data_IF_378208919848
#
_entry.id   IF_378208919848
#
_cell.length_a   1.000
_cell.length_b   1.000
_cell.length_c   1.000
_cell.angle_alpha   90.00
_cell.angle_beta   90.00
_cell.angle_gamma   90.00
#
_symmetry.space_group_name_H-M   'P 1'
#
loop_
_entity.id
_entity.type
_entity.pdbx_description
1 polymer ?
#
# COMPACT_ATOMS: atom_id res chain seq x y z
N UNK A 1 11.81 -2.10 32.32
CA UNK A 1 10.13 -1.42 31.87
C UNK A 1 9.58 -2.07 30.99
N UNK A 2 8.11 -2.37 31.39
CA UNK A 2 7.12 -3.33 30.68
C UNK A 2 6.51 -2.39 29.69
N UNK A 3 6.80 -2.98 28.56
CA UNK A 3 6.36 -2.63 27.78
C UNK A 3 3.97 -2.70 27.77
N UNK A 4 3.55 -1.43 27.74
CA UNK A 4 2.10 -1.94 27.95
C UNK A 4 1.59 -2.79 27.02
N UNK A 5 0.89 -3.57 27.42
CA UNK A 5 0.07 -4.49 26.61
C UNK A 5 -0.89 -4.06 25.86
N UNK A 6 -0.75 -4.06 25.05
CA UNK A 6 -1.78 -3.20 23.50
C UNK A 6 -3.33 -4.34 23.68
N UNK A 7 -4.36 -3.95 23.70
CA UNK A 7 -5.23 -5.49 23.72
C UNK A 7 -5.44 -4.40 22.44
N UNK A 8 -5.58 -5.34 21.07
CA UNK A 8 -6.16 -4.46 19.94
C UNK A 8 -7.71 -4.83 20.06
N UNK A 9 -8.38 -3.91 19.89
CA UNK A 9 -9.63 -3.87 19.44
C UNK A 9 -10.10 -4.75 18.62
N UNK A 10 -11.49 -5.49 18.38
CA UNK A 10 -11.61 -5.95 17.60
C UNK A 10 -11.71 -5.21 16.17
N UNK A 11 -12.44 -4.32 16.61
CA UNK A 11 -12.68 -2.94 15.60
C UNK A 11 -11.38 -2.88 14.82
N UNK A 12 -9.89 -2.53 15.47
CA UNK A 12 -8.81 -2.48 14.78
C UNK A 12 -8.51 -3.65 13.84
N UNK A 13 -8.76 -5.18 14.65
CA UNK A 13 -8.56 -6.18 13.80
C UNK A 13 -9.55 -6.11 12.38
N UNK A 14 -10.33 -5.80 12.50
CA UNK A 14 -11.75 -5.75 11.65
C UNK A 14 -11.19 -4.82 10.14
N UNK A 15 -10.70 -3.61 10.62
CA UNK A 15 -9.87 -2.91 10.30
C UNK A 15 -9.05 -3.03 8.70
N UNK A 16 -8.46 -3.58 10.00
CA UNK A 16 -6.71 -4.08 9.35
C UNK A 16 -7.08 -5.16 8.33
N UNK A 17 -7.49 -5.95 8.13
CA UNK A 17 -7.96 -7.04 7.43
C UNK A 17 -8.58 -6.62 6.25
N UNK A 18 -9.48 -5.81 6.63
CA UNK A 18 -10.30 -4.65 5.46
C UNK A 18 -9.39 -4.05 4.56
N UNK A 19 -8.43 -3.43 5.15
CA UNK A 19 -7.69 -2.31 4.08
C UNK A 19 -6.28 -3.03 3.72
N UNK A 20 -5.89 -4.45 4.58
CA UNK A 20 -4.97 -4.98 4.31
C UNK A 20 -4.99 -6.71 4.14
N UNK A 21 -5.94 -6.86 3.19
CA UNK A 21 -6.24 -8.31 3.09
C UNK A 21 -5.22 -8.70 2.44
N UNK A 22 -4.82 -10.10 3.10
CA UNK A 22 -3.40 -11.15 3.28
C UNK A 22 -2.28 -10.15 2.77
N UNK A 23 -2.24 -8.92 3.82
CA UNK A 23 -0.75 -8.25 4.05
C UNK A 23 -1.22 -7.28 2.69
N UNK A 24 -1.60 -7.26 1.82
CA UNK A 24 -1.86 -6.81 0.07
C UNK A 24 -2.77 -5.08 0.21
N UNK A 25 -1.87 -4.20 0.58
CA UNK A 25 -3.20 -2.71 0.37
C UNK A 25 -3.79 -2.88 -1.10
N UNK A 26 -4.86 -2.40 0.04
CA UNK A 26 -6.32 -2.30 -1.19
C UNK A 26 -6.39 -0.88 -1.64
N UNK A 27 -5.97 -0.04 -1.12
CA UNK A 27 -6.16 1.46 -1.83
C UNK A 27 -5.07 1.62 -2.55
N UNK A 28 -4.18 1.05 -3.28
CA UNK A 28 -3.24 1.60 -4.09
C UNK A 28 -3.05 1.12 -5.39
N UNK A 29 -2.15 2.08 -5.99
CA UNK A 29 -1.92 2.15 -7.61
C UNK A 29 -0.30 1.84 -7.89
N UNK A 30 -0.35 0.80 -8.54
CA UNK A 30 1.57 0.64 -8.81
C UNK A 30 1.92 1.27 -10.26
N UNK A 31 2.73 1.36 -10.73
CA UNK A 31 3.65 1.77 -11.92
C UNK A 31 4.60 1.31 -12.07
N UNK A 32 5.24 0.43 -13.19
CA UNK A 32 6.48 0.36 -13.81
C UNK A 32 6.23 1.38 -15.09
N UNK A 33 7.91 2.28 -14.88
CA UNK A 33 7.99 2.90 -16.14
C UNK A 33 9.49 1.99 -17.17
N UNK A 34 9.27 0.93 -16.66
CA UNK A 34 10.55 0.41 -17.32
C UNK A 34 11.96 0.77 -17.26
N UNK A 35 11.99 1.64 -16.53
CA UNK A 35 13.49 1.68 -15.81
C UNK A 35 14.12 3.07 -16.99
N UNK A 36 12.87 3.77 -17.02
CA UNK A 36 13.23 5.10 -18.03
C UNK A 36 13.65 6.25 -17.29
N UNK A 37 13.42 6.38 -15.70
CA UNK A 37 14.01 7.60 -15.40
C UNK A 37 14.68 6.57 -13.77
N UNK A 38 15.31 7.23 -12.84
CA UNK A 38 15.78 6.59 -11.72
C UNK A 38 14.62 6.26 -10.86
N UNK A 39 13.44 6.88 -10.33
CA UNK A 39 12.24 6.11 -10.41
C UNK A 39 11.44 5.47 -10.56
N UNK A 40 11.73 4.35 -11.20
CA UNK A 40 11.23 3.32 -11.99
C UNK A 40 9.97 3.01 -11.80
N UNK A 41 9.65 2.67 -10.00
CA UNK A 41 8.21 2.47 -9.96
C UNK A 41 7.75 3.75 -9.26
N UNK A 42 6.28 4.12 -9.13
CA UNK A 42 5.48 5.05 -8.68
C UNK A 42 4.48 4.33 -8.30
N UNK A 43 3.97 4.57 -6.83
CA UNK A 43 2.90 4.41 -5.86
C UNK A 43 1.96 5.30 -5.87
N UNK A 44 0.76 5.49 -6.01
CA UNK A 44 0.11 6.67 -5.95
C UNK A 44 -1.65 5.52 -4.25
N UNK A 45 -1.40 6.80 -3.71
CA UNK A 45 -2.04 6.09 -2.49
C UNK A 45 -3.38 6.68 -2.55
N UNK A 46 -4.37 5.74 -2.67
CA UNK A 46 -5.90 6.14 -3.03
C UNK A 46 -7.24 5.52 -1.92
N UNK A 47 -7.76 6.79 -1.57
CA UNK A 47 -8.85 6.39 -0.91
C UNK A 47 -8.95 7.22 0.24
N UNK A 48 -9.85 7.39 0.96
CA UNK A 48 -10.00 8.44 1.93
C UNK A 48 -9.49 8.26 2.88
N UNK A 49 -8.21 8.41 3.46
CA UNK A 49 -7.67 7.93 4.59
C UNK A 49 -8.11 8.91 5.89
N UNK A 50 -7.55 9.02 7.18
CA UNK A 50 -7.66 10.02 7.44
C UNK A 50 -6.57 11.18 7.82
N UNK A 51 -6.75 12.56 8.15
CA UNK A 51 -6.07 13.49 8.45
C UNK A 51 -4.94 14.11 7.79
N UNK A 52 -5.97 14.14 5.81
CA UNK A 52 -4.42 14.35 5.45
C UNK A 52 -5.24 15.47 4.35
N UNK A 53 -5.93 16.14 5.08
CA UNK A 53 -6.96 17.12 4.55
C UNK A 53 -7.40 16.92 3.08
N UNK A 54 -7.72 15.96 2.21
CA UNK A 54 -7.93 15.45 0.86
C UNK A 54 -6.58 15.34 -0.02
N UNK A 55 -5.44 15.31 0.46
CA UNK A 55 -4.39 15.33 -0.09
C UNK A 55 -4.18 13.97 -1.13
N UNK A 56 -3.47 13.68 -1.82
CA UNK A 56 -3.30 12.48 -2.59
C UNK A 56 -1.72 11.85 -2.61
N UNK A 57 -1.55 10.82 -1.54
CA UNK A 57 -0.35 11.05 -1.20
C UNK A 57 0.46 9.76 -2.61
N UNK A 58 1.58 9.79 -2.34
CA UNK A 58 2.50 9.10 -3.61
C UNK A 58 4.05 8.56 -3.23
N UNK A 59 4.22 7.81 -3.52
CA UNK A 59 5.85 7.09 -3.27
C UNK A 59 6.68 7.22 -4.50
N UNK A 60 7.71 7.78 -5.30
CA UNK A 60 8.47 7.69 -6.39
C UNK A 60 9.73 6.69 -6.03
N UNK A 61 10.01 5.27 -6.22
CA UNK A 61 11.41 4.64 -5.72
C UNK A 61 11.91 3.64 -7.10
N UNK A 62 13.42 3.64 -6.48
CA UNK A 62 13.86 2.62 -7.31
C UNK A 62 13.83 1.01 -7.14
N UNK A 63 14.29 0.23 -7.65
CA UNK A 63 14.33 -1.23 -6.98
C UNK A 63 14.75 -0.91 -5.61
N UNK A 64 15.50 -0.51 -4.79
CA UNK A 64 16.65 -0.31 -3.43
C UNK A 64 16.00 1.13 -3.05
N UNK A 65 14.51 1.12 -2.51
CA UNK A 65 14.45 2.47 -1.86
C UNK A 65 15.11 2.72 -0.68
N UNK A 66 15.86 1.86 -0.11
CA UNK A 66 16.35 2.05 1.18
C UNK A 66 17.86 1.89 1.24
N UNK A 67 18.00 1.66 -0.07
CA UNK A 67 20.02 1.63 -0.06
C UNK A 67 20.27 3.37 -0.33
N UNK A 68 21.66 3.43 0.49
CA UNK A 68 22.08 5.12 0.62
C UNK A 68 22.20 5.66 -1.16
N UNK A 69 22.15 4.85 -1.60
CA UNK A 69 22.81 5.15 -3.22
C UNK A 69 21.07 4.88 -4.18
N UNK A 70 20.43 4.68 -3.38
CA UNK A 70 18.85 4.44 -3.91
C UNK A 70 17.98 5.44 -4.34
N UNK A 71 17.15 5.22 -4.43
CA UNK A 71 15.95 5.91 -4.50
C UNK A 71 14.81 6.46 -4.21
N UNK A 72 13.88 6.86 -3.05
CA UNK A 72 12.38 6.11 -2.21
C UNK A 72 12.19 7.69 -1.76
N UNK A 73 11.10 8.22 -2.60
CA UNK A 73 10.69 9.35 -2.10
C UNK A 73 9.28 9.72 -1.81
N UNK A 74 8.62 9.59 -1.02
CA UNK A 74 7.15 10.45 -0.49
C UNK A 74 6.66 11.77 -0.74
N UNK A 75 5.20 12.01 -1.27
CA UNK A 75 4.72 13.60 -1.57
C UNK A 75 3.65 13.38 -2.23
N UNK A 76 2.91 14.93 -1.46
CA UNK A 76 1.82 14.60 -1.67
C UNK A 76 0.98 15.60 -3.11
N UNK A 77 -0.17 15.25 -3.20
CA UNK A 77 -0.59 16.14 -4.92
C UNK A 77 -2.01 16.67 -4.04
N UNK A 78 -2.53 17.68 -4.72
CA UNK A 78 -4.10 18.29 -4.57
C UNK A 78 -4.77 17.59 -5.71
N UNK A 79 -4.50 15.96 -6.35
CA UNK A 79 -5.20 15.03 -7.30
C UNK A 79 -4.38 14.12 -7.53
N UNK A 80 -5.00 12.93 -7.73
CA UNK A 80 -4.11 11.59 -7.56
C UNK A 80 -3.03 11.54 -8.87
N UNK A 81 -2.77 12.39 -9.40
CA UNK A 81 -1.92 12.42 -10.18
C UNK A 81 -1.82 11.23 -11.37
N UNK A 82 -2.51 10.06 -11.43
CA UNK A 82 -2.47 9.17 -12.58
C UNK A 82 -3.83 9.08 -13.11
N UNK A 83 -5.09 9.73 -12.85
CA UNK A 83 -5.94 10.13 -13.86
C UNK A 83 -5.79 10.72 -14.99
N UNK A 84 -6.97 10.86 -15.97
CA UNK A 84 -6.94 11.45 -17.31
C UNK A 84 -7.85 12.60 -16.43
N UNK A 85 -8.51 13.21 -18.15
CA UNK A 85 -9.38 14.32 -17.76
C UNK A 85 -10.44 14.16 -17.41
N UNK A 86 -11.13 13.07 -17.45
CA UNK A 86 -11.72 12.32 -17.04
C UNK A 86 -12.45 11.70 -15.33
N UNK A 87 -11.37 11.74 -14.90
CA UNK A 87 -10.99 11.17 -13.50
C UNK A 87 -10.02 9.63 -13.47
N UNK A 88 -10.38 9.00 -14.47
CA UNK A 88 -10.29 7.91 -15.09
C UNK A 88 -9.30 7.29 -14.74
N UNK A 89 -8.43 6.39 -13.98
CA UNK A 89 -6.78 5.77 -13.97
C UNK A 89 -6.97 4.62 -15.18
N UNK A 90 -5.93 3.95 -15.86
CA UNK A 90 -5.85 2.73 -16.38
C UNK A 90 -5.74 1.57 -15.35
N UNK A 91 -6.73 0.59 -16.30
CA UNK A 91 -6.34 -0.58 -15.61
C UNK A 91 -4.93 -1.08 -15.46
N UNK A 92 -4.74 -2.44 -14.93
CA UNK A 92 -3.79 -3.04 -14.81
C UNK A 92 -3.45 -3.78 -16.43
N UNK A 93 -1.80 -3.72 -16.83
CA UNK A 93 -1.21 -3.77 -17.93
C UNK A 93 -1.80 -2.58 -18.92
N UNK A 94 -2.21 -1.38 -18.34
CA UNK A 94 -2.87 -0.33 -19.48
C UNK A 94 -1.67 0.97 -18.95
N UNK A 95 -0.87 1.25 -19.84
CA UNK A 95 -0.49 2.63 -19.40
C UNK A 95 -0.79 3.97 -19.39
N UNK A 96 0.01 4.84 -18.43
CA UNK A 96 -0.19 6.54 -18.58
C UNK A 96 1.55 7.16 -18.40
N UNK A 97 1.41 8.44 -18.52
CA UNK A 97 2.58 8.79 -18.11
C UNK A 97 3.24 8.89 -16.98
N UNK A 98 3.28 8.30 -15.98
CA UNK A 98 3.55 6.84 -14.55
C UNK A 98 4.37 5.60 -15.16
N UNK A 99 3.90 5.15 -16.52
CA UNK A 99 4.05 4.47 -16.69
C UNK A 99 2.99 2.78 -16.99
N UNK A 100 3.61 1.75 -17.05
CA UNK A 100 2.64 0.28 -17.29
C UNK A 100 1.52 0.26 -15.73
N UNK A 101 0.43 0.36 -15.47
CA UNK A 101 -0.14 -0.09 -14.18
C UNK A 101 0.24 -1.87 -13.55
N UNK A 102 1.02 -2.11 -12.66
CA UNK A 102 1.61 -3.20 -12.23
C UNK A 102 0.36 -4.09 -11.37
N UNK A 103 0.51 -5.02 -10.69
CA UNK A 103 -0.23 -5.26 -9.44
C UNK A 103 0.70 -5.07 -8.37
N UNK A 104 0.32 -4.76 -7.26
CA UNK A 104 1.50 -4.90 -5.86
C UNK A 104 2.47 -5.82 -6.07
N UNK A 105 2.25 -7.53 -6.25
CA UNK A 105 3.16 -8.64 -6.32
C UNK A 105 4.17 -8.24 -6.84
N UNK A 106 4.45 -7.44 -8.44
CA UNK A 106 5.04 -7.09 -9.04
C UNK A 106 6.24 -5.81 -8.65
N UNK A 107 5.67 -5.64 -7.98
CA UNK A 107 6.64 -4.37 -6.97
C UNK A 107 8.01 -5.61 -6.75
N UNK A 108 9.44 -4.72 -6.64
CA UNK A 108 10.24 -5.61 -5.82
C UNK A 108 10.16 -5.33 -4.39
N UNK A 109 10.62 -6.35 -3.56
CA UNK A 109 10.62 -6.56 -2.13
C UNK A 109 10.61 -5.27 -1.07
N UNK A 110 11.60 -4.26 -1.60
CA UNK A 110 12.04 -3.49 -0.99
C UNK A 110 11.28 -2.58 -1.43
N UNK A 111 10.56 -2.49 -2.71
CA UNK A 111 9.28 -1.03 -2.92
C UNK A 111 8.00 -2.28 -2.15
N UNK A 112 8.01 -2.70 -1.94
CA UNK A 112 6.81 -3.75 -1.16
C UNK A 112 6.91 -3.06 0.29
N UNK A 113 7.90 -3.71 0.50
CA UNK A 113 7.93 -2.77 1.83
C UNK A 113 8.19 -1.49 2.36
N UNK A 114 7.95 -0.37 1.57
CA UNK A 114 8.20 0.80 1.58
C UNK A 114 6.64 1.02 2.06
N UNK A 115 6.19 0.76 0.60
CA UNK A 115 5.08 0.91 0.29
C UNK A 115 3.88 0.56 1.41
N UNK A 116 3.58 -0.64 2.39
CA UNK A 116 3.61 -1.20 3.23
C UNK A 116 3.59 -0.14 4.61
N UNK A 117 4.83 0.24 4.71
CA UNK A 117 5.22 1.30 5.85
C UNK A 117 4.37 2.58 5.70
N UNK A 118 4.09 3.25 4.30
CA UNK A 118 3.67 4.12 4.50
C UNK A 118 1.90 4.44 4.61
N UNK A 119 1.68 2.88 3.74
CA UNK A 119 0.16 2.42 4.16
C UNK A 119 -0.35 2.41 5.70
N UNK A 120 0.61 1.62 6.67
CA UNK A 120 0.40 1.42 7.54
C UNK A 120 0.17 2.74 8.06
N UNK A 121 1.06 3.65 7.82
CA UNK A 121 1.54 5.25 8.79
C UNK A 121 -0.25 5.97 8.07
N UNK A 122 -0.20 5.76 6.84
CA UNK A 122 -1.11 6.66 6.34
C UNK A 122 -2.98 6.24 7.20
N UNK A 123 -3.17 5.19 7.21
CA UNK A 123 -4.28 4.79 7.72
C UNK A 123 -4.38 4.30 8.79
N UNK A 124 -3.35 5.03 10.21
CA UNK A 124 -3.07 4.76 11.00
C UNK A 124 -3.31 3.31 12.18
N UNK A 125 -2.40 2.56 10.95
CA UNK A 125 -2.53 1.13 11.24
C UNK A 125 -1.87 0.59 12.40
N UNK A 126 -0.02 1.21 12.44
CA UNK A 126 0.85 0.72 13.18
C UNK A 126 0.69 0.46 14.91
N UNK A 127 -0.65 0.65 15.76
CA UNK A 127 -0.91 0.10 16.16
C UNK A 127 -1.28 -1.09 16.80
N UNK A 128 -1.35 -1.88 15.54
CA UNK A 128 -2.35 -3.25 15.91
C UNK A 128 -1.36 -4.50 16.13
N UNK A 129 -0.93 -4.74 17.50
CA UNK A 129 -0.49 -5.53 17.95
C UNK A 129 -0.88 -6.82 16.75
N UNK A 130 -0.21 -7.24 16.14
CA UNK A 130 0.15 -8.18 15.49
C UNK A 130 -0.28 -10.00 16.35
N UNK A 131 -1.45 -10.29 16.61
CA UNK A 131 -1.33 -11.28 17.87
C UNK A 131 -0.22 -12.36 17.23
N UNK A 132 0.37 -12.38 18.14
CA UNK A 132 2.07 -13.69 17.80
C UNK A 132 1.55 -14.93 17.48
N UNK A 133 0.19 -15.26 17.16
CA UNK A 133 0.14 -16.24 16.52
C UNK A 133 -1.28 -16.01 15.41
N UNK A 134 -1.05 -16.34 13.95
CA UNK A 134 -2.15 -16.41 12.98
C UNK A 134 -3.05 -17.18 13.69
N UNK A 135 -4.00 -16.43 13.38
CA UNK A 135 -5.57 -17.45 13.68
C UNK A 135 -5.76 -18.55 12.32
N UNK A 136 -5.70 -19.61 12.70
CA UNK A 136 -5.08 -20.92 12.04
C UNK A 136 -6.67 -20.57 10.37
N UNK A 137 -6.17 -20.80 9.45
CA UNK A 137 -7.27 -20.80 8.22
C UNK A 137 -8.73 -21.21 8.93
N UNK A 138 -9.41 -20.64 8.89
CA UNK A 138 -11.22 -20.72 8.85
C UNK A 138 -11.42 -21.94 7.85
N UNK A 139 -11.22 -23.12 8.54
CA UNK A 139 -11.93 -24.37 7.72
C UNK A 139 -13.36 -24.33 7.25
N UNK A 140 -13.83 -24.25 5.76
CA UNK A 140 -14.88 -24.08 5.83
C UNK A 140 -15.44 -25.35 6.01
N UNK A 141 -16.31 -25.54 6.74
CA UNK A 141 -16.94 -26.90 6.93
C UNK A 141 -18.14 -26.85 6.21
N UNK A 142 -18.44 -26.05 5.20
CA UNK A 142 -19.88 -26.29 4.40
C UNK A 142 -20.10 -27.11 3.51
N UNK A 143 -19.10 -28.20 3.06
CA UNK A 143 -19.71 -29.31 2.48
C UNK A 143 -19.04 -30.36 3.29
N UNK A 144 -19.98 -31.45 3.22
CA UNK A 144 -20.51 -32.94 3.58
C UNK A 144 -21.68 -33.16 4.36
N UNK A 145 -23.11 -32.98 2.98
CA UNK A 145 -23.93 -34.23 3.82
C UNK A 145 -24.05 -35.09 2.64
#
# INVERSE_FOLDING_TARGET
MKLPACRSNAKTLRRHQQLLPAGIPKYIRCYDNGGKTFDRYTVIYTGRYPKTGGEFFYRGMSKHPFHPQGFGQSGSLPSPGDTNRWGYAPQIGRKNHLGTRIPFSDLPPDCQMAVRMDYLSLWSLEHTPIAKNPPAPVRDTSRQT
#
